data_IF_007141221045
#
_entry.id   IF_007141221045
#
_cell.length_a   1.000
_cell.length_b   1.000
_cell.length_c   1.000
_cell.angle_alpha   90.00
_cell.angle_beta   90.00
_cell.angle_gamma   90.00
#
_symmetry.space_group_name_H-M   'P 1'
#
loop_
_entity.id
_entity.type
_entity.pdbx_description
1 polymer ?
#
# COMPACT_ATOMS: atom_id res chain seq x y z
N UNK A 1 12.67 1.95 -47.91
CA UNK A 1 11.66 2.66 -47.64
C UNK A 1 10.74 2.94 -48.19
N UNK A 2 9.71 2.57 -47.83
CA UNK A 2 8.41 3.02 -49.20
C UNK A 2 7.73 4.41 -48.56
N UNK A 3 7.53 4.89 -49.98
CA UNK A 3 6.91 6.14 -49.08
C UNK A 3 4.85 5.80 -49.47
N UNK A 4 4.09 6.29 -48.61
CA UNK A 4 2.94 6.16 -48.11
C UNK A 4 2.07 7.48 -48.91
N UNK A 5 0.98 7.47 -49.25
CA UNK A 5 0.45 9.09 -50.10
C UNK A 5 -1.21 8.56 -49.08
N UNK A 6 -1.35 8.88 -47.87
CA UNK A 6 -2.97 8.47 -47.72
C UNK A 6 -3.94 9.40 -48.36
N UNK A 7 -4.69 8.48 -49.14
CA UNK A 7 -5.96 9.44 -49.71
C UNK A 7 -7.22 8.84 -48.54
N UNK A 8 -7.78 9.92 -48.36
CA UNK A 8 -8.92 9.90 -47.37
C UNK A 8 -10.29 10.16 -48.11
N UNK A 9 -11.25 9.41 -48.31
CA UNK A 9 -12.83 9.64 -48.62
C UNK A 9 -13.54 9.31 -47.73
N UNK A 10 -14.31 10.09 -47.86
CA UNK A 10 -15.51 10.35 -46.50
C UNK A 10 -17.14 10.41 -47.66
N UNK A 11 -18.08 9.51 -46.93
CA UNK A 11 -19.45 9.44 -47.32
C UNK A 11 -20.12 9.09 -46.13
N UNK A 12 -21.19 9.55 -46.73
CA UNK A 12 -22.19 9.34 -45.24
C UNK A 12 -23.35 7.82 -45.87
N UNK A 13 -23.47 7.38 -44.96
CA UNK A 13 -24.42 6.00 -44.74
C UNK A 13 -25.67 6.07 -43.71
N UNK A 14 -26.36 5.82 -43.88
CA UNK A 14 -27.83 5.59 -42.74
C UNK A 14 -27.66 4.60 -41.89
N UNK A 15 -27.78 5.02 -40.48
CA UNK A 15 -27.74 4.03 -40.12
C UNK A 15 -29.09 3.31 -39.74
N UNK A 16 -29.38 1.83 -39.18
CA UNK A 16 -30.29 0.84 -39.23
C UNK A 16 -31.28 1.89 -39.18
N UNK A 17 -31.39 2.72 -38.01
CA UNK A 17 -32.39 3.33 -37.91
C UNK A 17 -32.76 4.44 -38.90
N UNK A 18 -31.82 5.16 -39.09
CA UNK A 18 -31.70 5.92 -40.79
C UNK A 18 -32.73 5.05 -41.90
N UNK A 19 -32.27 3.90 -42.14
CA UNK A 19 -33.09 3.27 -42.83
C UNK A 19 -34.62 3.07 -43.17
N UNK A 20 -34.47 2.57 -41.31
CA UNK A 20 -36.25 2.53 -40.87
C UNK A 20 -36.90 3.62 -40.91
N UNK A 21 -36.66 5.30 -40.95
CA UNK A 21 -37.22 6.06 -40.46
C UNK A 21 -37.22 6.87 -42.53
N UNK A 22 -36.38 6.15 -43.02
CA UNK A 22 -36.15 6.38 -44.68
C UNK A 22 -37.70 5.62 -45.37
N UNK A 23 -37.89 4.42 -45.23
CA UNK A 23 -38.74 3.36 -45.02
C UNK A 23 -39.92 3.49 -44.24
N UNK A 24 -40.01 4.07 -43.17
CA UNK A 24 -41.38 3.78 -42.56
C UNK A 24 -41.88 5.52 -42.07
N UNK A 25 -40.95 6.49 -42.51
CA UNK A 25 -41.33 7.75 -42.26
C UNK A 25 -40.40 7.98 -40.44
N UNK A 26 -40.10 9.49 -40.17
CA UNK A 26 -39.90 9.78 -38.92
C UNK A 26 -40.79 9.41 -37.94
N UNK A 27 -40.14 9.61 -36.73
CA UNK A 27 -40.72 9.23 -35.26
C UNK A 27 -41.91 9.88 -35.18
N UNK A 28 -41.08 11.46 -35.29
CA UNK A 28 -42.48 12.76 -35.09
C UNK A 28 -43.81 12.41 -36.16
N UNK A 29 -43.66 12.00 -37.31
CA UNK A 29 -44.69 11.43 -38.02
C UNK A 29 -45.38 10.57 -38.17
N UNK A 30 -44.63 9.29 -37.64
CA UNK A 30 -45.67 8.36 -37.10
C UNK A 30 -46.32 9.04 -36.09
N UNK A 31 -45.95 9.28 -34.70
CA UNK A 31 -46.13 9.91 -33.62
C UNK A 31 -47.82 11.05 -34.14
N UNK A 32 -47.56 11.42 -35.17
CA UNK A 32 -49.31 12.50 -35.56
C UNK A 32 -49.83 11.31 -36.31
N UNK A 33 -49.14 10.65 -37.41
CA UNK A 33 -50.31 9.67 -38.24
C UNK A 33 -51.04 8.82 -36.84
N UNK A 34 -50.57 8.33 -35.81
CA UNK A 34 -51.15 7.42 -35.18
C UNK A 34 -52.29 8.18 -34.33
N UNK A 35 -52.43 9.78 -34.15
CA UNK A 35 -53.38 10.58 -33.19
C UNK A 35 -54.12 10.67 -34.42
N UNK A 36 -55.68 10.14 -33.76
CA UNK A 36 -56.90 10.09 -34.23
C UNK A 36 -57.11 11.60 -34.66
N UNK A 37 -58.25 11.93 -36.39
CA UNK A 37 -58.79 13.39 -36.17
C UNK A 37 -59.56 13.44 -35.46
N UNK A 38 -59.53 15.06 -34.66
CA UNK A 38 -60.37 15.68 -34.17
C UNK A 38 -60.61 14.97 -32.42
N UNK A 39 -60.78 13.49 -32.47
CA UNK A 39 -61.03 13.01 -30.74
C UNK A 39 -60.31 12.84 -29.49
N UNK A 40 -58.93 13.19 -30.42
CA UNK A 40 -57.62 13.20 -29.47
C UNK A 40 -57.39 11.74 -29.18
N UNK A 41 -56.30 11.58 -28.29
CA UNK A 41 -55.59 9.86 -27.66
C UNK A 41 -54.82 9.97 -26.31
N UNK A 42 -55.52 9.53 -25.83
CA UNK A 42 -54.68 9.60 -23.98
C UNK A 42 -52.90 9.42 -24.57
N UNK A 43 -51.99 10.29 -23.99
CA UNK A 43 -50.89 9.95 -24.04
C UNK A 43 -50.40 8.86 -23.69
N UNK A 44 -50.68 7.93 -22.60
CA UNK A 44 -50.36 6.82 -22.24
C UNK A 44 -50.98 5.60 -23.29
N UNK A 45 -52.00 6.05 -23.87
CA UNK A 45 -52.67 4.99 -24.96
C UNK A 45 -51.41 5.15 -26.63
N UNK A 46 -51.35 6.25 -26.84
CA UNK A 46 -50.46 7.11 -27.93
C UNK A 46 -49.30 6.03 -27.85
N UNK A 47 -48.70 6.30 -26.68
CA UNK A 47 -47.44 5.40 -26.45
C UNK A 47 -46.83 4.25 -26.80
N UNK A 48 -48.12 3.76 -26.15
CA UNK A 48 -48.66 2.35 -26.13
C UNK A 48 -49.15 1.94 -27.56
N UNK A 49 -49.86 2.55 -28.41
CA UNK A 49 -50.53 2.01 -29.89
C UNK A 49 -49.01 2.41 -30.90
N UNK A 50 -48.16 3.00 -30.35
CA UNK A 50 -47.05 3.40 -31.04
C UNK A 50 -46.10 2.36 -31.39
N UNK A 51 -46.12 1.86 -29.54
CA UNK A 51 -45.32 0.59 -29.58
C UNK A 51 -45.77 -0.83 -29.85
N UNK A 52 -47.16 -0.79 -29.82
CA UNK A 52 -47.65 -2.36 -30.06
C UNK A 52 -47.97 -2.19 -31.69
N UNK A 53 -48.19 -1.56 -32.66
CA UNK A 53 -48.15 -1.82 -34.10
C UNK A 53 -47.18 -3.08 -34.32
N UNK A 54 -47.49 -4.09 -33.81
CA UNK A 54 -46.89 -4.85 -34.32
C UNK A 54 -46.70 -5.74 -35.29
N UNK A 55 -46.42 -5.15 -36.18
CA UNK A 55 -46.23 -6.07 -37.56
C UNK A 55 -45.47 -5.75 -38.61
N UNK A 56 -45.07 -4.54 -38.60
CA UNK A 56 -43.78 -3.61 -39.22
C UNK A 56 -43.06 -2.75 -38.21
N UNK A 57 -41.91 -2.80 -38.07
CA UNK A 57 -41.23 -2.09 -36.97
C UNK A 57 -41.58 -0.75 -35.66
N UNK A 58 -40.84 -1.75 -34.71
CA UNK A 58 -40.90 -0.89 -33.50
C UNK A 58 -40.49 0.08 -33.51
N UNK A 59 -41.09 1.21 -33.54
CA UNK A 59 -40.19 2.85 -33.24
C UNK A 59 -39.61 2.53 -32.07
N UNK A 60 -38.22 2.67 -32.64
CA UNK A 60 -37.46 2.43 -31.17
C UNK A 60 -37.34 3.91 -30.03
N UNK A 61 -37.77 4.93 -30.59
CA UNK A 61 -38.08 5.92 -30.02
C UNK A 61 -39.57 6.85 -30.00
N UNK A 62 -40.09 6.44 -30.12
CA UNK A 62 -41.51 6.80 -29.89
C UNK A 62 -41.17 8.39 -28.74
N UNK A 63 -40.83 8.19 -27.43
CA UNK A 63 -40.70 9.16 -26.72
C UNK A 63 -39.79 10.35 -27.42
N UNK A 64 -38.99 10.21 -28.19
CA UNK A 64 -38.60 11.37 -29.15
C UNK A 64 -39.11 11.55 -30.35
N UNK A 65 -39.75 10.70 -30.73
CA UNK A 65 -41.00 11.14 -32.02
C UNK A 65 -41.91 12.26 -31.16
N UNK A 66 -42.41 11.83 -30.07
CA UNK A 66 -43.35 12.78 -29.38
C UNK A 66 -43.08 14.25 -28.52
N UNK A 67 -41.56 14.54 -28.31
CA UNK A 67 -40.81 15.57 -27.90
C UNK A 67 -40.56 16.44 -29.30
N UNK A 68 -40.21 15.90 -30.28
CA UNK A 68 -40.04 16.26 -31.63
C UNK A 68 -41.34 16.84 -32.53
N UNK A 69 -42.39 16.11 -32.65
CA UNK A 69 -43.66 16.54 -32.66
C UNK A 69 -44.07 17.85 -32.25
N UNK A 70 -43.70 17.88 -30.95
CA UNK A 70 -44.34 19.13 -30.28
C UNK A 70 -43.85 20.00 -30.42
N UNK A 71 -42.10 20.04 -30.58
CA UNK A 71 -41.22 21.36 -31.00
C UNK A 71 -41.73 21.99 -32.59
N UNK A 72 -41.91 20.97 -33.41
CA UNK A 72 -42.36 20.79 -34.51
C UNK A 72 -43.57 21.98 -34.67
N UNK A 73 -44.48 21.97 -33.85
CA UNK A 73 -45.57 22.17 -33.53
C UNK A 73 -47.09 21.32 -34.56
N UNK A 74 -46.64 20.14 -34.30
CA UNK A 74 -47.59 19.16 -35.23
C UNK A 74 -48.47 18.75 -34.26
N UNK A 75 -48.33 18.84 -33.52
CA UNK A 75 -49.25 18.57 -31.86
C UNK A 75 -48.99 18.99 -30.63
N UNK A 76 -50.68 19.47 -30.22
CA UNK A 76 -50.70 19.95 -28.89
C UNK A 76 -51.37 18.98 -27.79
N UNK A 77 -51.07 19.77 -26.41
CA UNK A 77 -51.31 18.69 -25.59
C UNK A 77 -52.40 19.85 -24.16
N UNK A 78 -53.54 18.50 -24.12
CA UNK A 78 -54.41 19.49 -23.03
C UNK A 78 -54.48 18.44 -21.61
N UNK A 79 -54.06 19.32 -20.62
CA UNK A 79 -54.01 18.40 -18.99
C UNK A 79 -55.11 18.79 -18.60
N UNK A 80 -55.89 18.09 -18.04
CA UNK A 80 -56.55 17.57 -16.75
C UNK A 80 -56.13 17.08 -15.81
N UNK A 81 -57.31 17.58 -14.88
CA UNK A 81 -56.53 16.89 -13.00
C UNK A 81 -56.03 15.18 -13.22
N UNK A 82 -56.06 14.52 -14.02
CA UNK A 82 -55.72 13.22 -13.67
C UNK A 82 -55.00 12.23 -15.07
N UNK A 83 -54.87 12.75 -16.58
CA UNK A 83 -55.03 12.44 -17.85
C UNK A 83 -54.65 13.83 -18.67
N UNK A 84 -53.12 13.56 -19.77
CA UNK A 84 -53.21 13.93 -20.29
C UNK A 84 -53.58 13.83 -21.87
N UNK A 85 -54.31 14.35 -22.64
CA UNK A 85 -54.67 14.24 -24.13
C UNK A 85 -54.16 15.12 -24.93
N UNK A 86 -53.69 14.57 -26.23
CA UNK A 86 -52.47 15.05 -27.39
C UNK A 86 -53.56 14.68 -28.35
N UNK A 87 -53.59 15.89 -29.08
CA UNK A 87 -54.46 16.37 -30.41
C UNK A 87 -53.65 16.66 -31.16
N UNK A 88 -53.39 16.71 -32.73
CA UNK A 88 -53.56 17.11 -34.24
C UNK A 88 -53.07 18.50 -33.68
N UNK A 89 -52.38 19.07 -33.50
CA UNK A 89 -52.57 21.10 -34.04
C UNK A 89 -52.35 21.32 -36.06
N UNK A 90 -52.48 20.47 -36.89
CA UNK A 90 -52.72 20.63 -37.60
C UNK A 90 -52.65 19.81 -38.79
N UNK A 91 -53.49 19.73 -39.82
CA UNK A 91 -54.01 18.59 -40.89
C UNK A 91 -53.40 17.96 -41.86
N UNK A 92 -52.34 18.71 -42.20
CA UNK A 92 -50.87 18.15 -43.11
C UNK A 92 -50.03 18.36 -42.20
N UNK A 93 -48.73 17.31 -42.45
CA UNK A 93 -47.51 17.69 -42.13
C UNK A 93 -46.62 17.10 -43.31
N UNK A 94 -45.39 18.04 -43.50
CA UNK A 94 -44.42 17.13 -44.62
C UNK A 94 -42.88 16.71 -43.80
N UNK A 95 -43.15 15.37 -43.84
CA UNK A 95 -41.85 15.11 -43.46
C UNK A 95 -40.22 15.09 -43.95
N UNK A 96 -39.76 16.52 -43.43
CA UNK A 96 -38.43 16.40 -44.22
C UNK A 96 -37.58 15.58 -43.96
N UNK A 97 -37.64 15.37 -42.83
CA UNK A 97 -36.52 14.32 -42.04
C UNK A 97 -36.52 12.77 -43.14
N UNK A 98 -37.96 11.77 -43.42
CA UNK A 98 -37.79 11.02 -44.39
C UNK A 98 -37.77 11.23 -45.64
N UNK A 99 -37.36 12.40 -46.54
CA UNK A 99 -37.78 13.21 -47.62
C UNK A 99 -36.01 13.10 -47.79
N UNK A 100 -34.90 13.93 -46.36
CA UNK A 100 -33.73 13.98 -46.41
C UNK A 100 -32.97 12.70 -46.74
N UNK A 101 -33.28 11.52 -45.71
CA UNK A 101 -33.15 10.35 -45.90
C UNK A 101 -33.18 9.18 -47.02
N UNK A 102 -34.45 9.95 -47.76
CA UNK A 102 -34.59 9.32 -48.80
C UNK A 102 -33.70 9.67 -49.98
N UNK A 103 -33.22 10.83 -50.15
CA UNK A 103 -32.48 11.68 -50.69
C UNK A 103 -30.56 10.90 -50.67
N UNK A 104 -30.42 11.10 -49.55
CA UNK A 104 -29.54 10.25 -49.08
C UNK A 104 -28.56 9.57 -49.68
N UNK A 105 -29.38 8.30 -49.44
CA UNK A 105 -30.01 6.89 -49.59
C UNK A 105 -29.43 6.74 -51.57
N UNK A 106 -30.34 7.61 -52.17
CA UNK A 106 -30.47 7.62 -53.62
C UNK A 106 -28.84 8.27 -53.82
N UNK A 107 -28.29 8.82 -53.31
CA UNK A 107 -27.08 9.85 -53.47
C UNK A 107 -27.12 11.32 -53.79
N UNK A 108 -28.32 11.25 -53.52
CA UNK A 108 -28.20 12.75 -53.76
C UNK A 108 -27.60 14.06 -52.70
N UNK A 109 -27.22 15.55 -53.32
CA UNK A 109 -26.63 15.96 -52.18
C UNK A 109 -27.25 16.85 -51.26
N UNK A 110 -27.03 17.04 -50.47
CA UNK A 110 -28.61 17.60 -49.16
C UNK A 110 -27.07 18.42 -48.40
N UNK A 111 -28.17 20.29 -47.92
CA UNK A 111 -27.28 21.09 -47.26
C UNK A 111 -26.53 20.20 -46.13
N UNK A 112 -25.38 20.84 -45.31
CA UNK A 112 -24.55 20.36 -45.09
C UNK A 112 -25.16 20.49 -43.28
N UNK A 113 -26.19 21.68 -42.80
CA UNK A 113 -26.82 22.06 -41.52
C UNK A 113 -27.49 20.60 -41.35
N UNK A 114 -28.08 20.16 -42.51
CA UNK A 114 -28.91 19.32 -42.44
C UNK A 114 -28.83 17.78 -41.96
N UNK A 115 -26.95 17.22 -43.03
CA UNK A 115 -26.65 16.68 -42.46
C UNK A 115 -26.16 16.21 -40.57
N UNK A 116 -25.49 17.50 -40.66
CA UNK A 116 -25.23 17.55 -39.03
C UNK A 116 -26.25 17.38 -38.37
N UNK A 117 -27.43 18.00 -38.36
CA UNK A 117 -28.64 17.41 -37.59
C UNK A 117 -29.30 15.97 -37.43
N UNK A 118 -28.95 15.31 -38.57
CA UNK A 118 -29.28 14.00 -38.98
C UNK A 118 -28.42 13.22 -38.08
N UNK A 119 -26.97 13.16 -37.74
CA UNK A 119 -26.06 12.88 -37.23
C UNK A 119 -25.74 12.63 -35.82
N UNK A 120 -26.46 14.13 -35.36
CA UNK A 120 -26.75 14.48 -34.22
C UNK A 120 -27.61 13.44 -33.48
N UNK A 121 -29.20 13.25 -34.44
CA UNK A 121 -30.33 12.75 -34.47
C UNK A 121 -29.60 10.94 -34.49
N UNK A 122 -28.47 10.58 -34.90
CA UNK A 122 -27.87 9.21 -35.18
C UNK A 122 -28.58 8.50 -36.37
N UNK A 123 -29.25 9.19 -37.20
CA UNK A 123 -30.01 8.72 -38.55
C UNK A 123 -28.77 8.13 -39.46
N UNK A 124 -27.81 9.21 -39.75
CA UNK A 124 -26.53 9.34 -40.57
C UNK A 124 -25.53 9.25 -39.59
N UNK A 125 -24.23 8.37 -39.96
CA UNK A 125 -23.18 8.24 -39.64
C UNK A 125 -22.32 8.25 -40.85
N UNK A 126 -20.60 9.22 -40.49
CA UNK A 126 -19.81 9.50 -41.25
C UNK A 126 -18.86 8.50 -41.39
N UNK A 127 -18.27 8.25 -42.56
CA UNK A 127 -17.52 6.54 -43.07
C UNK A 127 -16.70 7.23 -43.79
N UNK A 128 -15.25 6.93 -43.10
CA UNK A 128 -13.71 6.99 -44.04
C UNK A 128 -13.23 6.41 -44.25
N UNK A 129 -12.76 5.64 -45.57
CA UNK A 129 -12.17 4.63 -46.03
C UNK A 129 -10.60 5.59 -45.95
N UNK A 130 -9.76 4.84 -45.40
CA UNK A 130 -8.45 5.44 -45.65
C UNK A 130 -7.09 4.27 -46.67
N UNK A 131 -7.66 5.10 -47.57
CA UNK A 131 -6.97 4.21 -48.63
C UNK A 131 -5.25 4.66 -48.58
N UNK A 132 -4.09 3.96 -48.83
CA UNK A 132 -2.63 3.89 -48.79
C UNK A 132 -2.16 3.80 -50.18
N UNK A 133 -2.08 4.51 -51.00
CA UNK A 133 -1.00 4.44 -52.15
C UNK A 133 0.54 4.70 -51.73
N UNK A 134 1.21 3.02 -52.38
CA UNK A 134 2.10 3.02 -51.79
C UNK A 134 2.94 3.10 -52.98
N UNK A 135 4.10 3.89 -52.58
CA UNK A 135 5.47 4.13 -54.09
C UNK A 135 6.60 3.63 -53.09
N UNK A 136 7.29 3.20 -54.25
CA UNK A 136 8.93 2.92 -53.57
C UNK A 136 9.25 4.14 -53.54
N UNK A 137 9.62 4.30 -52.33
CA UNK A 137 10.99 5.56 -51.87
C UNK A 137 12.44 5.60 -52.47
N UNK A 138 13.25 6.44 -51.96
CA UNK A 138 14.31 6.68 -52.62
C UNK A 138 15.28 5.38 -51.45
N UNK A 139 14.96 5.54 -50.90
CA UNK A 139 15.63 4.09 -50.11
C UNK A 139 14.87 2.87 -50.42
N UNK A 140 14.21 2.62 -51.17
CA UNK A 140 13.75 1.29 -51.52
C UNK A 140 14.40 0.30 -51.73
N UNK A 141 15.05 -0.87 -51.43
CA UNK A 141 15.52 -1.86 -51.71
C UNK A 141 14.70 -2.75 -51.24
N UNK A 142 14.98 -4.17 -52.31
CA UNK A 142 14.44 -5.68 -52.22
C UNK A 142 15.47 -6.23 -51.27
N UNK A 143 16.92 -5.50 -51.25
CA UNK A 143 18.08 -6.59 -50.08
C UNK A 143 17.53 -6.30 -48.43
N UNK A 144 17.14 -7.20 -48.05
CA UNK A 144 17.18 -6.48 -46.11
C UNK A 144 18.45 -6.60 -45.94
N UNK A 145 18.71 -5.25 -45.41
CA UNK A 145 20.11 -4.75 -44.80
C UNK A 145 20.05 -5.29 -43.35
N UNK A 146 21.11 -6.53 -42.76
CA UNK A 146 20.74 -6.28 -41.63
C UNK A 146 21.36 -5.36 -40.80
N UNK A 147 20.67 -4.35 -39.95
CA UNK A 147 21.20 -3.56 -39.33
C UNK A 147 22.22 -4.36 -37.89
N UNK A 148 23.20 -3.48 -37.72
CA UNK A 148 23.62 -3.83 -36.14
C UNK A 148 23.32 -3.49 -35.11
N UNK A 149 22.96 -4.23 -34.26
CA UNK A 149 22.44 -4.37 -33.06
C UNK A 149 23.02 -3.64 -32.01
N UNK A 150 24.63 -4.05 -31.79
CA UNK A 150 25.51 -3.02 -30.96
C UNK A 150 26.72 -3.03 -31.36
N UNK A 151 27.75 -1.95 -30.83
CA UNK A 151 29.54 -1.80 -31.24
C UNK A 151 29.93 -2.83 -30.63
N UNK A 152 30.45 -3.72 -31.69
CA UNK A 152 31.04 -5.16 -31.65
C UNK A 152 33.07 -4.57 -31.06
N UNK A 153 33.68 -4.95 -30.36
CA UNK A 153 35.25 -5.18 -30.35
C UNK A 153 35.83 -5.75 -31.74
N UNK A 154 34.93 -6.00 -32.31
CA UNK A 154 35.62 -6.44 -33.92
C UNK A 154 35.18 -5.63 -34.71
N UNK A 155 34.15 -4.33 -35.11
CA UNK A 155 33.73 -3.48 -35.61
C UNK A 155 34.72 -1.97 -35.09
N UNK A 156 35.36 -1.99 -34.07
CA UNK A 156 36.71 -1.41 -33.45
C UNK A 156 37.81 -1.90 -33.92
N UNK A 157 38.15 -3.17 -33.85
CA UNK A 157 39.51 -3.35 -33.97
C UNK A 157 40.17 -3.98 -35.65
N UNK A 158 41.12 -3.37 -35.82
CA UNK A 158 41.40 -3.81 -37.56
C UNK A 158 42.65 -4.96 -37.12
N UNK A 159 42.53 -6.38 -37.00
CA UNK A 159 43.47 -6.87 -37.09
C UNK A 159 44.16 -7.47 -38.38
N UNK A 160 45.17 -6.96 -38.15
CA UNK A 160 46.23 -6.87 -39.34
C UNK A 160 47.11 -8.33 -39.65
N UNK A 161 46.86 -9.03 -39.80
CA UNK A 161 47.43 -10.94 -39.88
C UNK A 161 48.78 -10.72 -40.61
N UNK A 162 49.17 -9.22 -40.96
CA UNK A 162 50.32 -9.35 -41.79
C UNK A 162 51.74 -9.26 -41.57
N UNK A 163 51.97 -8.81 -40.53
CA UNK A 163 53.05 -8.80 -39.19
C UNK A 163 53.17 -9.54 -38.48
N UNK A 164 53.63 -10.81 -39.03
CA UNK A 164 54.98 -11.53 -38.44
C UNK A 164 56.57 -10.86 -38.82
N UNK A 165 56.47 -10.77 -37.56
CA UNK A 165 58.39 -10.25 -37.29
C UNK A 165 58.14 -9.08 -36.34
N UNK A 166 58.58 -9.02 -35.33
CA UNK A 166 59.87 -7.86 -34.17
C UNK A 166 58.64 -7.21 -33.86
N UNK A 167 58.81 -7.53 -31.99
CA UNK A 167 58.64 -6.39 -30.93
C UNK A 167 57.40 -6.58 -30.58
N UNK A 168 57.58 -7.22 -29.38
CA UNK A 168 56.10 -7.25 -28.06
C UNK A 168 55.16 -5.97 -28.18
N UNK A 169 54.72 -5.26 -29.54
CA UNK A 169 53.81 -4.00 -29.18
C UNK A 169 53.03 -4.55 -29.86
N UNK A 170 51.55 -4.62 -29.40
CA UNK A 170 50.10 -4.65 -29.94
C UNK A 170 49.63 -3.22 -29.83
N UNK A 171 49.92 -2.21 -31.54
CA UNK A 171 49.51 -1.37 -31.38
C UNK A 171 47.96 -1.38 -32.33
N UNK A 172 47.00 -1.81 -31.52
CA UNK A 172 45.85 -1.97 -31.81
C UNK A 172 45.05 -0.78 -32.81
N UNK A 173 44.90 -0.86 -34.28
CA UNK A 173 44.94 0.36 -34.84
C UNK A 173 43.53 0.14 -35.17
N UNK A 174 42.39 1.63 -34.64
CA UNK A 174 41.15 1.55 -34.46
C UNK A 174 40.37 0.97 -36.15
N UNK A 175 39.68 0.47 -36.63
CA UNK A 175 38.76 0.29 -37.93
C UNK A 175 37.78 1.08 -37.57
N UNK A 176 38.10 2.16 -38.87
CA UNK A 176 36.38 2.98 -38.70
C UNK A 176 35.37 2.41 -39.60
N UNK A 177 35.32 0.93 -39.43
CA UNK A 177 34.33 -0.03 -40.60
C UNK A 177 32.58 0.60 -39.56
N UNK A 178 32.69 0.88 -38.31
CA UNK A 178 31.25 0.59 -37.51
C UNK A 178 31.15 2.74 -38.02
N UNK A 179 31.98 3.36 -38.82
CA UNK A 179 31.36 4.53 -39.03
C UNK A 179 30.04 4.40 -40.66
N UNK A 180 30.98 3.10 -40.98
CA UNK A 180 30.02 3.36 -42.21
C UNK A 180 28.62 1.92 -42.06
N UNK A 181 28.40 1.59 -40.87
CA UNK A 181 27.32 0.72 -40.54
C UNK A 181 26.13 1.25 -40.48
N UNK A 182 24.79 1.07 -40.18
CA UNK A 182 23.42 1.28 -40.06
C UNK A 182 23.13 0.60 -38.60
N UNK A 183 22.97 1.13 -37.76
CA UNK A 183 22.61 0.67 -36.02
C UNK A 183 21.05 0.75 -35.96
N UNK A 184 20.94 -0.31 -35.22
CA UNK A 184 19.17 -0.32 -34.90
C UNK A 184 19.32 0.99 -33.80
N UNK A 185 18.39 1.73 -34.00
CA UNK A 185 17.70 2.22 -32.94
C UNK A 185 17.38 1.71 -31.44
N UNK A 186 18.04 2.19 -30.82
CA UNK A 186 17.83 2.29 -29.20
C UNK A 186 16.95 2.65 -29.16
N UNK A 187 15.88 1.63 -28.16
CA UNK A 187 14.47 1.72 -27.36
C UNK A 187 14.44 2.57 -25.84
N UNK A 188 14.96 4.26 -25.96
CA UNK A 188 14.70 4.78 -24.78
C UNK A 188 13.67 5.02 -23.65
N UNK A 189 12.31 4.56 -24.47
CA UNK A 189 11.09 3.88 -23.80
C UNK A 189 11.00 2.84 -23.11
N UNK A 190 11.95 2.05 -22.90
CA UNK A 190 12.08 0.43 -22.72
C UNK A 190 13.02 0.62 -21.47
N UNK A 191 12.57 -0.15 -19.92
CA UNK A 191 13.05 -0.07 -19.01
C UNK A 191 14.26 -0.86 -19.42
N UNK A 192 15.76 -0.85 -18.95
CA UNK A 192 17.03 -1.01 -19.11
C UNK A 192 16.64 -2.63 -18.43
N UNK A 193 17.85 -3.31 -18.58
CA UNK A 193 18.13 -4.55 -17.50
C UNK A 193 18.35 -3.95 -16.47
N UNK A 194 17.49 -4.80 -15.14
CA UNK A 194 18.02 -4.05 -13.88
C UNK A 194 18.95 -4.71 -13.29
N UNK A 195 20.10 -4.22 -12.71
CA UNK A 195 21.26 -4.01 -12.40
C UNK A 195 21.36 -5.59 -10.86
N UNK A 196 21.43 -6.54 -10.71
CA UNK A 196 21.77 -7.72 -10.31
C UNK A 196 22.82 -7.04 -8.67
N UNK A 197 22.42 -7.39 -7.79
CA UNK A 197 23.07 -7.05 -6.51
C UNK A 197 22.64 -7.46 -5.33
N UNK A 198 23.35 -7.44 -4.24
CA UNK A 198 23.04 -7.96 -2.72
C UNK A 198 21.54 -6.93 -1.96
N UNK A 199 20.47 -7.67 -1.97
CA UNK A 199 19.77 -7.40 -1.01
C UNK A 199 19.73 -7.23 0.53
N UNK A 200 19.37 -6.30 1.00
CA UNK A 200 18.77 -6.30 2.69
C UNK A 200 17.77 -6.67 3.07
N UNK A 201 17.14 -7.64 4.09
CA UNK A 201 15.82 -7.47 4.40
C UNK A 201 15.17 -6.37 4.47
N UNK A 202 14.03 -5.96 4.10
CA UNK A 202 13.39 -4.71 5.09
C UNK A 202 12.90 -4.61 6.13
N UNK A 203 12.76 -5.52 6.77
CA UNK A 203 12.75 -5.38 8.59
C UNK A 203 14.22 -5.07 8.64
N UNK A 204 15.23 -5.41 8.20
CA UNK A 204 16.44 -5.34 9.24
C UNK A 204 17.10 -4.11 8.55
N UNK A 205 16.57 -3.36 7.65
CA UNK A 205 16.67 -1.92 7.35
C UNK A 205 16.12 -1.07 8.03
N UNK A 206 14.96 -1.59 8.74
CA UNK A 206 13.94 -0.38 9.64
C UNK A 206 14.63 -1.10 10.83
N UNK A 207 14.89 -1.93 11.29
CA UNK A 207 15.75 -2.33 12.59
C UNK A 207 17.34 -1.53 12.81
N UNK A 208 18.24 -1.46 11.43
CA UNK A 208 19.12 -0.17 11.25
C UNK A 208 18.75 0.95 11.44
N UNK A 209 17.81 1.32 10.86
CA UNK A 209 17.21 2.72 11.21
C UNK A 209 17.00 2.84 12.89
N UNK A 210 15.83 2.01 13.71
CA UNK A 210 15.85 2.07 15.04
C UNK A 210 17.01 2.00 15.66
N UNK A 211 17.90 1.41 15.34
CA UNK A 211 19.11 1.42 16.23
C UNK A 211 20.25 2.81 15.87
N UNK A 212 20.08 3.10 14.47
CA UNK A 212 20.76 4.29 14.43
C UNK A 212 20.17 5.79 15.52
N UNK A 213 18.56 5.62 15.65
CA UNK A 213 18.10 6.77 16.16
C UNK A 213 17.97 6.52 17.78
N UNK A 214 18.65 5.04 18.24
CA UNK A 214 18.82 5.24 19.77
C UNK A 214 20.69 5.52 19.71
N UNK A 215 21.23 5.21 18.80
CA UNK A 215 22.75 5.89 18.86
C UNK A 215 22.73 7.48 18.70
N UNK A 216 21.63 8.30 18.35
CA UNK A 216 22.53 9.28 17.82
C UNK A 216 21.49 10.17 19.30
N UNK A 217 20.49 9.48 19.74
CA UNK A 217 20.11 10.30 20.97
C UNK A 217 20.97 9.86 22.67
N UNK A 218 22.00 8.96 22.35
CA UNK A 218 23.24 8.59 23.14
C UNK A 218 22.98 7.25 23.82
N UNK A 219 22.17 6.40 23.55
CA UNK A 219 21.52 5.32 24.14
C UNK A 219 23.18 4.34 23.53
N UNK A 220 22.91 3.27 24.69
CA UNK A 220 24.28 2.21 24.14
C UNK A 220 23.32 1.02 24.03
N UNK A 221 24.09 0.22 23.36
CA UNK A 221 23.32 -1.21 22.95
C UNK A 221 23.79 -2.27 23.97
N UNK A 222 22.39 -2.84 24.73
CA UNK A 222 22.45 -3.84 25.62
C UNK A 222 23.12 -5.41 24.87
N UNK A 223 23.65 -6.22 25.33
CA UNK A 223 24.05 -7.36 24.92
C UNK A 223 22.63 -7.89 24.98
N UNK A 224 22.10 -8.98 24.00
CA UNK A 224 20.86 -9.88 24.01
C UNK A 224 21.11 -10.93 23.72
N UNK A 225 22.25 -11.97 23.89
CA UNK A 225 22.43 -12.94 23.54
C UNK A 225 22.18 -14.40 23.93
N UNK A 226 20.99 -14.13 24.56
CA UNK A 226 20.22 -15.28 24.98
C UNK A 226 18.72 -15.10 24.97
N UNK A 227 18.26 -16.03 24.22
CA UNK A 227 16.91 -16.66 23.83
C UNK A 227 16.55 -17.25 24.98
N UNK A 228 16.99 -17.96 25.16
CA UNK A 228 16.48 -18.99 26.86
C UNK A 228 16.64 -18.12 28.20
N UNK A 229 15.98 -17.72 28.97
CA UNK A 229 15.89 -17.00 30.33
C UNK A 229 15.08 -17.90 30.94
N UNK A 230 15.79 -17.12 32.39
CA UNK A 230 14.60 -18.24 33.64
C UNK A 230 13.94 -17.25 34.17
N UNK A 231 12.37 -17.94 34.46
CA UNK A 231 11.48 -17.23 34.88
C UNK A 231 12.06 -16.16 36.08
N UNK A 232 12.47 -16.48 36.10
CA UNK A 232 13.61 -15.36 37.63
C UNK A 232 13.64 -13.83 36.90
N UNK A 233 14.26 -14.08 36.23
CA UNK A 233 15.01 -12.29 35.22
C UNK A 233 13.65 -12.12 34.63
N UNK A 234 12.89 -13.20 33.39
CA UNK A 234 11.79 -12.64 32.97
C UNK A 234 10.54 -12.12 33.31
N UNK A 235 10.47 -12.93 34.40
CA UNK A 235 9.39 -12.33 35.30
C UNK A 235 9.45 -11.92 36.64
N UNK A 236 10.04 -12.69 37.98
CA UNK A 236 10.59 -12.47 39.40
C UNK A 236 10.78 -11.01 39.23
N UNK A 237 12.09 -11.06 38.69
CA UNK A 237 13.29 -10.04 38.74
C UNK A 237 11.93 -7.96 38.40
N UNK A 238 11.29 -8.39 37.71
CA UNK A 238 10.15 -7.58 37.17
C UNK A 238 9.20 -6.99 38.28
N UNK A 239 8.90 -7.86 39.52
CA UNK A 239 8.37 -7.71 40.03
C UNK A 239 6.84 -8.13 39.26
N UNK A 240 6.79 -9.14 38.84
CA UNK A 240 5.59 -9.84 38.16
C UNK A 240 5.18 -10.94 39.05
N UNK A 241 3.97 -10.90 39.50
CA UNK A 241 3.94 -12.21 40.38
C UNK A 241 3.87 -13.09 39.99
N UNK A 242 3.97 -14.54 40.64
CA UNK A 242 3.92 -16.00 40.03
C UNK A 242 2.61 -16.28 39.60
N UNK A 243 1.46 -16.05 39.72
CA UNK A 243 0.52 -16.44 39.66
C UNK A 243 -0.38 -15.45 38.45
N UNK A 244 0.61 -14.94 37.71
CA UNK A 244 -0.19 -14.26 36.43
C UNK A 244 0.26 -14.64 34.99
N UNK A 245 -1.13 -14.78 34.67
CA UNK A 245 -1.55 -15.09 33.43
C UNK A 245 -1.03 -15.34 32.44
N UNK A 246 0.33 -14.49 31.78
CA UNK A 246 1.14 -14.57 31.50
C UNK A 246 2.41 -15.33 31.50
N UNK A 247 2.45 -16.34 32.46
CA UNK A 247 3.38 -17.10 33.19
C UNK A 247 2.86 -18.57 33.13
N UNK A 248 1.65 -18.78 31.98
CA UNK A 248 0.90 -19.62 32.11
C UNK A 248 1.73 -20.60 30.55
N UNK A 249 1.35 -21.69 30.26
CA UNK A 249 1.75 -22.36 29.32
C UNK A 249 1.14 -22.05 27.97
N UNK A 250 -0.10 -21.59 28.35
CA UNK A 250 -0.93 -20.65 26.91
C UNK A 250 -0.27 -19.61 26.29
N UNK A 251 0.86 -18.92 27.69
CA UNK A 251 1.14 -17.31 26.84
C UNK A 251 2.32 -17.79 26.95
N UNK A 252 3.40 -18.58 27.49
CA UNK A 252 5.01 -18.82 27.46
C UNK A 252 4.93 -20.09 26.56
N UNK A 253 6.65 -20.37 26.35
CA UNK A 253 6.99 -21.56 25.75
C UNK A 253 8.35 -21.77 26.72
N UNK A 254 7.61 -22.83 27.75
CA UNK A 254 8.68 -23.21 28.40
C UNK A 254 9.59 -24.78 28.24
N UNK A 255 10.75 -24.34 28.25
CA UNK A 255 12.06 -25.16 27.46
C UNK A 255 11.81 -26.21 28.14
N UNK A 256 11.95 -27.48 27.38
CA UNK A 256 11.84 -29.01 28.13
C UNK A 256 13.44 -29.25 28.46
N UNK A 257 14.79 -28.75 27.89
CA UNK A 257 15.78 -29.11 28.03
C UNK A 257 16.70 -28.02 27.46
N UNK A 258 17.43 -27.42 28.66
CA UNK A 258 17.42 -27.87 30.29
C UNK A 258 16.08 -26.97 31.00
N UNK A 259 15.19 -28.01 31.49
CA UNK A 259 14.27 -27.10 31.83
C UNK A 259 14.09 -26.42 33.56
N UNK A 260 15.40 -26.30 33.85
CA UNK A 260 15.59 -25.32 34.70
C UNK A 260 17.06 -24.85 34.85
N UNK A 261 17.11 -23.85 35.59
CA UNK A 261 18.27 -23.37 35.39
C UNK A 261 18.37 -22.15 37.05
N UNK A 262 19.50 -22.41 37.79
CA UNK A 262 19.79 -21.60 39.42
C UNK A 262 21.05 -20.91 38.98
N UNK A 263 21.11 -20.33 37.99
CA UNK A 263 21.54 -19.32 37.28
C UNK A 263 21.22 -17.50 37.72
N UNK A 264 21.28 -16.94 39.29
CA UNK A 264 20.84 -15.68 39.60
C UNK A 264 21.60 -15.36 41.12
N UNK A 265 21.93 -14.29 41.20
CA UNK A 265 22.67 -13.75 42.61
C UNK A 265 21.94 -14.50 43.73
N UNK A 266 22.33 -14.92 44.55
CA UNK A 266 21.22 -15.57 45.88
C UNK A 266 21.00 -14.11 47.23
N UNK A 267 21.38 -13.56 47.13
CA UNK A 267 21.48 -12.15 47.72
C UNK A 267 20.29 -11.52 46.85
N UNK A 268 20.36 -11.02 45.86
CA UNK A 268 19.29 -10.66 45.00
C UNK A 268 17.84 -11.91 45.24
N UNK A 269 18.35 -13.12 45.30
CA UNK A 269 16.85 -13.68 45.14
C UNK A 269 16.03 -13.54 46.15
N UNK A 270 16.85 -13.47 47.70
CA UNK A 270 16.26 -12.90 48.77
C UNK A 270 15.73 -12.04 48.87
N UNK A 271 15.87 -10.99 48.18
CA UNK A 271 15.64 -9.64 48.18
C UNK A 271 14.52 -9.92 47.30
N UNK A 272 14.30 -10.33 46.06
CA UNK A 272 13.03 -10.43 45.83
C UNK A 272 12.28 -10.90 46.04
N UNK A 273 12.14 -12.08 46.31
CA UNK A 273 11.33 -13.53 47.23
C UNK A 273 10.64 -12.34 48.56
N UNK A 274 11.42 -11.54 49.41
CA UNK A 274 10.70 -11.18 50.27
C UNK A 274 9.77 -10.05 49.98
N UNK A 275 10.34 -9.19 48.86
CA UNK A 275 9.75 -8.23 48.04
C UNK A 275 8.32 -8.23 47.91
N UNK A 276 8.59 -9.61 47.30
CA UNK A 276 7.29 -10.20 46.30
C UNK A 276 6.35 -10.77 47.55
N UNK A 277 6.84 -11.63 48.16
CA UNK A 277 6.02 -12.07 49.83
C UNK A 277 5.40 -11.26 51.05
N UNK A 278 6.25 -10.74 51.31
CA UNK A 278 5.63 -9.96 52.55
C UNK A 278 5.96 -8.51 52.22
N UNK A 279 6.82 -8.31 51.42
CA UNK A 279 6.52 -6.25 51.22
C UNK A 279 8.12 -5.94 51.86
N UNK A 280 8.74 -5.29 51.03
CA UNK A 280 9.56 -4.17 51.50
C UNK A 280 9.43 -2.95 50.67
N UNK A 281 10.82 -2.09 50.73
CA UNK A 281 10.97 -0.68 50.45
C UNK A 281 9.39 -0.25 50.67
N UNK A 282 8.92 0.19 51.56
CA UNK A 282 7.31 0.95 51.76
C UNK A 282 6.36 0.27 50.82
N UNK A 283 6.57 -1.49 50.10
CA UNK A 283 5.66 -1.52 49.30
C UNK A 283 5.02 -2.82 50.02
N UNK A 284 4.21 -3.20 50.15
CA UNK A 284 3.00 -4.52 50.99
C UNK A 284 2.99 -6.12 50.59
N UNK A 285 3.90 -5.84 49.38
CA UNK A 285 4.47 -6.77 48.48
C UNK A 285 3.01 -7.52 47.83
N UNK A 286 2.96 -8.97 47.36
CA UNK A 286 1.70 -9.64 46.45
C UNK A 286 1.20 -10.24 47.74
N UNK A 287 1.88 -10.36 48.97
CA UNK A 287 1.09 -11.55 50.21
C UNK A 287 0.55 -12.53 49.75
N UNK A 288 1.96 -13.48 48.70
CA UNK A 288 1.69 -15.02 48.77
C UNK A 288 3.07 -15.33 49.10
N UNK A 289 2.60 -16.95 49.08
CA UNK A 289 4.01 -17.75 49.08
C UNK A 289 4.66 -17.52 47.93
N UNK A 290 6.10 -17.00 47.60
CA UNK A 290 6.69 -17.39 46.61
C UNK A 290 7.75 -18.57 46.42
N UNK A 291 7.70 -19.17 45.18
CA UNK A 291 8.24 -20.50 45.04
C UNK A 291 9.43 -20.16 44.59
N UNK A 292 10.62 -21.11 45.06
CA UNK A 292 12.19 -21.06 44.24
C UNK A 292 11.56 -22.20 42.59
N UNK A 293 10.97 -23.06 42.76
CA UNK A 293 10.54 -23.52 41.74
C UNK A 293 9.70 -23.20 39.91
N UNK A 294 9.11 -22.20 40.63
CA UNK A 294 8.62 -21.36 40.00
C UNK A 294 9.44 -20.55 39.13
N UNK A 295 10.68 -19.46 39.74
CA UNK A 295 11.71 -19.15 39.09
C UNK A 295 12.75 -19.83 38.63
N UNK A 296 12.90 -20.62 38.48
CA UNK A 296 14.34 -21.58 38.28
C UNK A 296 13.62 -22.53 36.85
N UNK A 297 12.33 -22.34 36.25
CA UNK A 297 11.73 -22.24 34.75
C UNK A 297 12.13 -21.72 33.89
N UNK A 298 13.48 -22.20 33.11
CA UNK A 298 13.91 -21.71 31.78
C UNK A 298 12.50 -21.74 30.85
N UNK A 299 12.47 -20.44 30.34
CA UNK A 299 11.65 -20.34 29.29
C UNK A 299 11.74 -19.86 27.79
N UNK A 300 11.57 -19.34 26.73
CA UNK A 300 11.99 -18.46 25.77
C UNK A 300 11.39 -16.88 26.11
N UNK A 301 12.33 -16.33 26.24
CA UNK A 301 12.16 -15.05 26.99
C UNK A 301 11.15 -14.32 26.18
N UNK A 302 10.02 -13.74 27.17
CA UNK A 302 8.62 -13.25 26.24
C UNK A 302 8.55 -11.74 25.41
N UNK A 303 9.53 -11.11 26.50
CA UNK A 303 9.85 -9.58 26.31
C UNK A 303 11.46 -9.14 26.60
N UNK A 304 12.13 -8.36 25.49
CA UNK A 304 13.39 -7.84 26.17
C UNK A 304 13.81 -7.12 27.53
N UNK A 305 13.10 -7.05 27.79
CA UNK A 305 12.75 -6.64 29.45
C UNK A 305 13.69 -7.41 30.29
N UNK A 306 13.56 -8.42 29.93
CA UNK A 306 14.51 -9.39 30.95
C UNK A 306 15.64 -8.63 30.63
N UNK A 307 15.87 -8.67 30.15
CA UNK A 307 17.74 -8.06 29.18
C UNK A 307 17.70 -6.95 30.27
N UNK A 308 16.77 -5.77 30.31
CA UNK A 308 17.19 -5.01 31.07
C UNK A 308 17.30 -5.37 32.28
N UNK A 309 16.45 -6.15 32.88
CA UNK A 309 16.25 -6.67 34.81
C UNK A 309 18.23 -7.05 34.75
N UNK A 310 18.86 -7.46 33.78
CA UNK A 310 19.97 -8.56 34.15
C UNK A 310 21.05 -6.91 33.97
N UNK A 311 20.92 -5.74 32.87
CA UNK A 311 21.60 -4.69 32.65
C UNK A 311 21.45 -3.76 33.74
N UNK A 312 20.16 -3.58 34.52
CA UNK A 312 19.96 -2.58 35.85
C UNK A 312 21.09 -3.36 37.11
N UNK A 313 20.53 -4.93 36.95
CA UNK A 313 21.29 -5.44 38.14
C UNK A 313 22.44 -5.11 38.15
N UNK A 314 23.35 -5.78 37.23
CA UNK A 314 24.95 -5.02 37.03
C UNK A 314 25.15 -3.54 36.69
N UNK A 315 24.20 -2.30 36.54
CA UNK A 315 24.81 -1.27 37.00
C UNK A 315 24.29 -0.88 38.60
N UNK A 316 23.73 -1.53 39.17
CA UNK A 316 23.44 -1.61 40.99
C UNK A 316 24.64 -1.99 41.18
N UNK A 317 25.63 -2.96 40.93
CA UNK A 317 26.56 -3.49 41.43
C UNK A 317 27.54 -2.54 41.41
N UNK A 318 27.48 -1.64 40.41
CA UNK A 318 29.12 -0.62 40.00
C UNK A 318 28.90 0.87 41.20
N UNK A 319 29.87 0.76 41.93
CA UNK A 319 29.78 2.34 42.40
C UNK A 319 30.63 3.12 42.38
N UNK A 320 30.61 4.15 41.77
CA UNK A 320 29.27 5.16 42.38
C UNK A 320 28.60 4.91 41.31
N UNK A 321 27.10 5.16 41.76
CA UNK A 321 26.04 4.75 40.63
C UNK A 321 26.83 6.40 39.54
N UNK A 322 26.64 5.77 38.01
CA UNK A 322 26.43 6.24 36.96
C UNK A 322 25.15 6.24 36.06
N UNK A 323 24.36 7.56 35.46
CA UNK A 323 23.44 7.23 34.83
C UNK A 323 24.04 6.80 33.67
N UNK A 324 22.96 6.14 32.68
CA UNK A 324 22.81 5.39 31.99
C UNK A 324 21.75 5.37 30.79
N UNK A 325 21.78 5.16 29.53
CA UNK A 325 20.52 4.76 28.70
C UNK A 325 21.05 3.65 27.89
N UNK A 326 20.09 2.90 28.10
CA UNK A 326 20.30 1.45 27.37
C UNK A 326 18.87 1.21 26.43
N UNK A 327 19.18 0.54 25.01
CA UNK A 327 18.41 0.10 24.26
C UNK A 327 18.93 -1.35 23.83
N UNK A 328 17.61 -1.73 23.30
CA UNK A 328 18.05 -3.13 22.32
C UNK A 328 16.71 -3.40 21.59
N UNK A 329 17.53 -3.77 20.37
CA UNK A 329 16.29 -4.94 19.01
C UNK A 329 16.42 -5.98 19.24
N UNK A 330 15.35 -7.10 19.49
CA UNK A 330 16.00 -8.58 19.72
C UNK A 330 14.82 -9.11 19.79
N UNK A 331 15.02 -10.27 19.09
CA UNK A 331 13.43 -11.20 18.85
C UNK A 331 13.25 -12.13 20.45
N UNK A 332 11.85 -11.98 20.51
CA UNK A 332 10.98 -12.16 21.56
C UNK A 332 9.97 -13.55 21.27
N UNK A 333 9.65 -14.07 22.15
CA UNK A 333 8.85 -15.64 21.47
C UNK A 333 7.97 -15.64 22.74
N UNK A 334 6.55 -16.07 22.08
CA UNK A 334 4.87 -15.61 22.79
C UNK A 334 4.31 -16.99 22.32
N UNK A 335 3.58 -17.76 23.06
CA UNK A 335 2.69 -18.76 22.37
C UNK A 335 1.28 -18.27 22.29
N UNK A 336 1.29 -17.39 21.11
CA UNK A 336 0.13 -16.49 21.07
C UNK A 336 -0.18 -17.53 19.75
N UNK A 337 -1.54 -17.57 19.42
CA UNK A 337 -2.17 -18.16 18.43
C UNK A 337 -1.60 -17.26 17.01
N UNK A 338 -1.19 -17.89 16.00
CA UNK A 338 -0.83 -17.62 14.54
C UNK A 338 -1.79 -16.91 14.04
N UNK A 339 -1.86 -15.69 13.42
CA UNK A 339 -2.80 -14.96 13.09
C UNK A 339 -1.86 -14.16 11.88
N UNK A 340 -2.80 -13.30 10.91
CA UNK A 340 -2.37 -11.92 9.78
C UNK A 340 -1.40 -10.89 10.82
N UNK A 341 -1.09 -10.93 11.70
CA UNK A 341 -1.03 -9.32 13.17
C UNK A 341 -0.21 -10.07 14.02
N UNK A 342 0.12 -11.83 13.94
CA UNK A 342 0.78 -12.18 15.72
C UNK A 342 1.81 -13.14 15.23
N UNK A 343 2.94 -13.00 15.46
CA UNK A 343 3.51 -14.20 14.98
C UNK A 343 4.22 -14.76 16.45
N UNK A 344 4.81 -16.15 16.88
CA UNK A 344 4.57 -16.87 18.08
C UNK A 344 6.34 -15.88 18.12
N UNK A 345 6.77 -15.56 17.33
CA UNK A 345 8.29 -14.81 17.11
C UNK A 345 8.58 -13.64 16.86
N UNK A 346 8.81 -12.50 17.24
CA UNK A 346 8.83 -11.72 16.54
C UNK A 346 9.90 -10.40 17.39
N UNK A 347 10.44 -8.82 16.50
CA UNK A 347 11.23 -8.53 16.88
C UNK A 347 10.75 -7.07 18.20
N UNK A 348 11.32 -7.05 19.40
CA UNK A 348 10.69 -6.14 20.26
C UNK A 348 11.82 -5.07 20.44
N UNK A 349 11.47 -4.26 20.16
CA UNK A 349 12.27 -2.72 20.16
C UNK A 349 12.17 -1.97 21.88
N UNK A 350 13.35 -1.84 23.10
CA UNK A 350 13.22 -1.60 23.97
C UNK A 350 14.73 -0.63 24.40
N UNK A 351 13.78 0.67 24.94
CA UNK A 351 14.96 2.24 25.54
C UNK A 351 14.54 1.92 27.44
N UNK A 352 15.48 2.22 27.47
CA UNK A 352 15.51 2.94 28.75
C UNK A 352 16.32 3.96 29.32
N UNK A 353 16.12 4.69 30.38
CA UNK A 353 17.41 5.61 31.02
C UNK A 353 17.47 5.32 32.32
N UNK A 354 18.37 5.79 33.04
CA UNK A 354 18.41 5.32 34.82
C UNK A 354 19.17 6.40 35.27
N UNK A 355 18.64 7.57 35.73
CA UNK A 355 19.17 8.93 36.51
C UNK A 355 18.41 8.95 37.77
N UNK A 356 18.78 10.11 38.57
CA UNK A 356 18.37 10.72 39.49
C UNK A 356 17.45 11.75 39.47
N UNK A 357 16.00 11.56 39.96
CA UNK A 357 14.84 12.19 39.87
C UNK A 357 14.11 12.15 38.24
N UNK A 358 14.50 11.51 37.51
CA UNK A 358 13.41 11.22 36.35
C UNK A 358 11.68 11.04 36.44
N UNK A 359 11.23 11.69 35.80
CA UNK A 359 9.97 11.85 36.41
C UNK A 359 8.85 11.42 35.16
N UNK A 360 7.59 11.60 34.96
CA UNK A 360 6.80 11.02 33.96
C UNK A 360 6.89 12.23 32.88
N UNK A 361 7.18 13.69 33.37
CA UNK A 361 7.72 14.81 32.25
C UNK A 361 8.87 14.14 31.54
N UNK A 362 9.70 13.28 31.76
CA UNK A 362 11.06 12.92 31.52
C UNK A 362 10.90 12.39 30.47
N UNK A 363 10.04 11.12 30.80
CA UNK A 363 9.75 9.73 30.12
C UNK A 363 8.72 10.70 28.48
N UNK A 364 7.73 11.39 28.79
CA UNK A 364 7.30 11.63 27.44
C UNK A 364 8.09 12.96 26.81
N UNK A 365 9.05 13.23 27.16
CA UNK A 365 9.77 14.28 26.48
C UNK A 365 10.98 13.45 25.39
N UNK A 366 11.29 12.41 26.19
CA UNK A 366 12.06 11.42 25.47
C UNK A 366 11.40 10.41 24.50
N UNK A 367 10.14 10.28 24.95
CA UNK A 367 9.64 9.49 23.51
C UNK A 367 9.00 10.73 22.66
N UNK A 368 8.45 11.93 22.73
CA UNK A 368 8.39 12.89 21.86
C UNK A 368 9.70 13.45 21.11
N UNK A 369 10.96 13.26 21.34
CA UNK A 369 12.31 12.87 20.73
C UNK A 369 12.79 12.28 19.58
N UNK A 370 12.05 10.95 20.78
CA UNK A 370 12.50 9.44 19.72
C UNK A 370 11.20 9.31 18.68
N UNK A 371 10.62 9.66 18.43
CA UNK A 371 9.42 9.45 17.58
C UNK A 371 9.38 10.74 16.68
N UNK A 372 9.75 11.68 17.00
CA UNK A 372 9.95 13.13 16.08
C UNK A 372 11.62 12.31 14.99
N UNK A 373 12.24 11.57 15.53
CA UNK A 373 13.28 11.44 14.75
C UNK A 373 12.54 10.19 13.88
N UNK A 374 11.46 9.60 13.93
CA UNK A 374 10.66 8.58 13.38
C UNK A 374 9.74 9.06 12.55
N UNK A 375 9.73 10.15 12.62
CA UNK A 375 8.65 11.59 11.92
C UNK A 375 7.32 11.62 12.17
N UNK A 376 7.19 10.96 13.39
CA UNK A 376 5.68 10.76 13.71
C UNK A 376 5.68 12.10 15.14
N UNK A 377 5.22 12.80 14.40
CA UNK A 377 5.18 14.20 15.46
C UNK A 377 3.67 14.48 16.42
N UNK A 378 2.79 13.80 15.98
CA UNK A 378 1.47 13.60 16.95
C UNK A 378 1.30 12.41 17.48
N UNK A 379 1.94 13.08 19.06
CA UNK A 379 1.80 11.70 19.97
C UNK A 379 0.84 11.90 21.07
N UNK A 380 -0.15 11.13 21.56
CA UNK A 380 -1.25 11.03 22.47
C UNK A 380 -0.59 9.99 23.69
N UNK A 381 -1.12 10.24 25.09
CA UNK A 381 -0.31 9.00 26.10
C UNK A 381 -1.80 8.42 26.60
N UNK A 382 -2.08 7.36 27.15
CA UNK A 382 -3.21 7.19 27.96
C UNK A 382 -2.57 6.30 28.79
N UNK A 383 -2.89 6.29 30.24
CA UNK A 383 -2.80 5.26 31.18
C UNK A 383 -3.24 3.84 30.72
N UNK A 384 -2.37 3.31 31.34
CA UNK A 384 -2.58 1.97 30.83
C UNK A 384 -1.82 1.07 32.24
N UNK A 385 -1.90 -0.14 32.38
CA UNK A 385 -1.23 -0.88 33.83
C UNK A 385 -0.35 -1.75 32.94
N UNK A 386 1.09 -2.02 33.34
CA UNK A 386 2.30 -3.00 33.55
C UNK A 386 2.40 -3.12 34.93
N UNK A 387 2.77 -4.74 35.35
CA UNK A 387 2.99 -4.94 36.59
C UNK A 387 4.32 -4.40 37.31
N UNK A 388 5.09 -4.21 36.27
CA UNK A 388 7.01 -3.58 36.73
C UNK A 388 6.87 -1.86 36.65
N UNK A 389 5.68 -1.24 36.09
CA UNK A 389 5.61 0.04 35.66
C UNK A 389 5.00 0.90 36.81
N UNK A 390 4.86 1.91 37.77
CA UNK A 390 4.07 2.82 38.16
C UNK A 390 4.71 4.25 38.35
N UNK A 391 4.03 5.25 37.31
CA UNK A 391 2.84 4.96 36.41
C UNK A 391 3.04 4.37 35.09
N UNK A 392 2.53 3.92 34.60
CA UNK A 392 2.84 3.20 33.34
C UNK A 392 1.00 4.19 32.29
N UNK A 393 1.56 4.35 31.06
CA UNK A 393 1.25 4.63 29.74
C UNK A 393 0.86 3.96 28.52
N UNK A 394 0.47 3.62 27.33
CA UNK A 394 0.22 3.59 26.12
C UNK A 394 0.17 4.51 25.45
N UNK A 395 1.46 4.93 24.30
CA UNK A 395 2.01 5.40 23.23
C UNK A 395 0.93 5.45 21.94
N UNK A 396 0.06 6.66 21.52
CA UNK A 396 -0.70 6.50 20.12
C UNK A 396 -0.09 7.38 19.46
N UNK A 397 -0.07 7.43 18.09
CA UNK A 397 0.32 8.57 16.98
C UNK A 397 -0.93 8.58 15.62
N UNK A 398 -1.18 9.62 15.66
CA UNK A 398 -1.64 9.44 14.28
C UNK A 398 -1.23 9.49 12.96
N UNK A 399 -2.10 8.54 12.71
CA UNK A 399 -1.51 7.99 11.19
C UNK A 399 -2.49 8.37 9.74
N UNK A 400 -2.07 9.83 9.31
CA UNK A 400 -1.91 10.15 8.17
C UNK A 400 -2.86 8.96 6.86
N UNK A 401 -2.09 8.07 6.91
CA UNK A 401 -3.20 7.42 5.87
C UNK A 401 -4.21 6.66 5.99
N UNK A 402 -4.12 6.55 7.65
CA UNK A 402 -5.40 4.99 8.25
C UNK A 402 -6.48 6.48 8.69
N UNK A 403 -5.96 7.95 8.46
CA UNK A 403 -6.58 8.99 9.54
C UNK A 403 -7.26 8.67 10.90
N UNK A 404 -6.42 7.74 12.06
CA UNK A 404 -6.95 7.04 12.70
C UNK A 404 -5.75 7.21 13.65
N UNK A 405 -5.65 7.38 15.41
CA UNK A 405 -5.14 7.50 16.16
C UNK A 405 -4.46 5.35 16.46
N UNK A 406 -3.45 5.61 16.16
CA UNK A 406 -2.49 3.66 16.55
C UNK A 406 -1.86 3.65 17.23
N UNK A 407 -1.83 2.90 18.21
CA UNK A 407 -0.90 2.10 19.22
C UNK A 407 0.56 1.87 18.24
N UNK A 408 1.45 2.65 18.95
CA UNK A 408 2.63 2.47 18.18
C UNK A 408 3.79 2.20 19.35
N UNK A 409 2.96 1.82 20.58
CA UNK A 409 4.44 1.58 21.74
C UNK A 409 3.50 1.62 23.10
N UNK A 410 4.05 1.15 24.23
CA UNK A 410 3.94 1.03 25.56
C UNK A 410 5.16 1.48 26.85
N UNK A 411 5.02 1.91 27.53
CA UNK A 411 6.08 2.57 28.00
C UNK A 411 5.66 3.21 30.07
N UNK A 412 6.72 3.37 30.67
CA UNK A 412 5.99 3.21 32.26
C UNK A 412 7.48 3.98 33.01
N UNK A 413 6.95 4.38 34.38
CA UNK A 413 8.33 4.21 35.34
C UNK A 413 8.60 3.04 36.58
N UNK A 414 9.80 2.42 35.99
CA UNK A 414 9.66 1.19 36.98
C UNK A 414 9.91 1.38 38.40
N UNK A 415 8.81 0.32 38.73
CA UNK A 415 8.44 0.21 39.91
C UNK A 415 9.70 0.51 41.39
N UNK A 416 9.46 0.85 42.85
CA UNK A 416 10.79 0.42 43.49
C UNK A 416 11.33 -0.44 43.76
N UNK A 417 9.60 -1.85 44.25
CA UNK A 417 9.91 -2.74 44.01
C UNK A 417 10.84 -3.41 43.25
N UNK A 418 11.25 -3.68 42.31
CA UNK A 418 11.81 -3.71 40.66
C UNK A 418 13.10 -3.31 41.37
N UNK A 419 13.40 -2.11 41.34
CA UNK A 419 14.66 -1.24 41.21
C UNK A 419 15.62 -1.49 42.73
N UNK A 420 14.95 -1.62 44.12
CA UNK A 420 15.64 -0.85 45.21
C UNK A 420 16.04 -2.85 45.63
N UNK A 421 15.09 -3.79 45.48
CA UNK A 421 16.31 -4.97 45.83
C UNK A 421 17.42 -5.64 44.95
N UNK A 422 17.77 -4.56 43.75
CA UNK A 422 18.67 -4.85 42.86
C UNK A 422 19.84 -4.23 43.82
N UNK A 423 19.69 -3.14 44.75
CA UNK A 423 20.19 -2.67 45.24
C UNK A 423 20.96 -1.31 44.85
N UNK A 424 19.80 -0.51 43.62
CA UNK A 424 19.83 1.19 43.43
C UNK A 424 19.83 1.84 44.09
N UNK A 425 20.48 3.21 44.24
CA UNK A 425 20.11 3.82 45.22
C UNK A 425 18.64 4.86 45.11
N UNK A 426 18.11 4.96 46.26
CA UNK A 426 16.84 5.24 46.53
C UNK A 426 15.97 6.62 45.59
N UNK A 427 16.76 7.71 45.23
CA UNK A 427 16.96 8.90 44.48
C UNK A 427 17.14 8.16 42.95
N UNK A 428 17.37 7.31 42.83
CA UNK A 428 17.80 6.89 41.40
C UNK A 428 16.28 6.22 40.79
N UNK A 429 15.83 6.49 39.65
CA UNK A 429 14.36 6.21 38.85
C UNK A 429 15.24 5.55 37.62
N UNK A 430 14.35 5.05 37.14
CA UNK A 430 14.42 4.25 35.62
C UNK A 430 12.97 4.49 35.22
N UNK A 431 12.94 5.06 33.61
CA UNK A 431 11.91 4.95 32.87
C UNK A 431 12.31 4.05 32.05
N UNK A 432 11.69 3.66 31.20
CA UNK A 432 11.45 2.33 29.92
C UNK A 432 10.16 2.56 28.80
N UNK A 433 10.11 2.19 27.62
CA UNK A 433 9.48 1.94 26.69
C UNK A 433 9.84 0.84 25.62
N UNK A 434 8.39 0.09 24.91
CA UNK A 434 9.43 -1.19 24.14
C UNK A 434 7.97 -0.12 22.88
N UNK A 435 8.26 -1.35 21.86
CA UNK A 435 7.74 -1.67 21.00
C UNK A 435 7.94 -2.33 19.81
N UNK A 436 6.83 -3.20 19.10
CA UNK A 436 7.56 -3.70 18.07
C UNK A 436 8.05 -3.46 16.84
N UNK A 437 9.04 -3.82 16.23
CA UNK A 437 9.67 -4.06 14.81
C UNK A 437 9.13 -4.12 13.62
N UNK A 438 7.70 -4.84 13.55
CA UNK A 438 7.08 -5.46 12.89
C UNK A 438 5.97 -4.57 12.38
N UNK A 439 5.07 -4.11 12.87
CA UNK A 439 4.27 -2.91 12.76
C UNK A 439 4.66 -1.59 12.14
N UNK A 440 5.72 -1.10 13.05
CA UNK A 440 5.93 -0.14 12.09
C UNK A 440 6.62 -0.15 10.75
N UNK A 441 7.42 -1.59 10.23
CA UNK A 441 7.78 -2.13 9.13
C UNK A 441 6.67 -2.35 8.33
N UNK A 442 5.61 -2.97 8.66
CA UNK A 442 4.21 -3.41 7.59
C UNK A 442 3.84 -1.95 7.25
N UNK A 443 3.47 -1.20 8.02
CA UNK A 443 2.75 0.46 7.67
C UNK A 443 3.67 1.30 6.83
N UNK A 444 5.24 0.97 7.24
CA UNK A 444 5.96 1.91 6.10
C UNK A 444 6.07 0.94 4.97
N UNK A 445 6.28 -0.04 4.25
CA UNK A 445 6.27 -0.89 3.36
C UNK A 445 4.80 -1.13 2.97
N UNK A 446 3.52 -0.39 3.33
CA UNK A 446 2.00 -1.26 2.80
C UNK A 446 2.17 -2.92 2.94
N UNK A 447 2.28 -3.59 3.75
CA UNK A 447 2.20 -4.65 3.78
C UNK A 447 1.52 -4.88 5.04
N UNK A 448 0.24 -6.02 4.47
CA UNK A 448 -0.82 -6.26 5.26
C UNK A 448 -0.77 -7.65 6.18
N UNK A 449 0.08 -8.41 5.65
CA UNK A 449 0.04 -10.37 6.68
C UNK A 449 1.91 -9.71 7.19
N UNK A 450 1.79 -10.12 8.20
CA UNK A 450 3.24 -10.11 8.69
C UNK A 450 4.18 -11.58 8.17
N UNK A 451 3.37 -12.50 7.65
CA UNK A 451 3.94 -13.78 7.43
C UNK A 451 4.45 -13.85 6.04
N UNK A 452 3.96 -12.51 4.74
CA UNK A 452 5.11 -12.62 3.71
C UNK A 452 6.02 -11.46 4.02
N UNK A 453 6.46 -11.10 5.16
CA UNK A 453 7.13 -10.24 5.77
C UNK A 453 8.54 -10.90 6.62
N UNK A 454 8.34 -11.62 7.10
CA UNK A 454 8.81 -12.84 8.25
C UNK A 454 8.55 -14.28 7.94
N UNK A 455 9.81 -15.27 7.89
CA UNK A 455 9.85 -16.40 7.70
C UNK A 455 10.25 -17.13 5.90
N UNK A 456 10.48 -18.68 6.76
CA UNK A 456 10.95 -19.16 4.99
C UNK A 456 9.82 -18.69 4.28
N UNK A 457 8.58 -18.39 4.00
CA UNK A 457 7.86 -18.14 2.85
C UNK A 457 7.74 -16.42 2.54
N UNK A 458 8.76 -15.89 2.82
CA UNK A 458 8.87 -14.67 2.64
C UNK A 458 8.93 -14.40 0.97
N UNK A 459 8.46 -13.11 0.31
CA UNK A 459 8.37 -13.45 -1.26
C UNK A 459 10.15 -12.68 -1.46
N UNK A 460 11.07 -13.01 -2.09
CA UNK A 460 12.13 -12.66 -2.33
C UNK A 460 11.69 -11.22 -3.48
N UNK A 461 10.58 -11.41 -4.40
CA UNK A 461 10.37 -10.39 -4.89
C UNK A 461 10.60 -9.01 -4.23
N UNK A 462 9.53 -8.96 -3.52
CA UNK A 462 9.23 -8.01 -2.06
C UNK A 462 10.60 -7.52 -1.87
N UNK A 463 11.37 -8.65 -1.54
CA UNK A 463 12.80 -7.70 -0.82
C UNK A 463 13.78 -7.14 -1.87
N UNK A 464 13.49 -7.51 -3.28
CA UNK A 464 14.73 -7.41 -4.12
C UNK A 464 14.09 -5.46 -4.50
N UNK A 465 12.84 -5.53 -5.13
CA UNK A 465 11.93 -4.27 -5.03
C UNK A 465 12.00 -3.50 -3.88
N UNK A 466 12.42 -3.69 -2.76
CA UNK A 466 12.08 -2.87 -1.37
C UNK A 466 12.30 -1.70 -1.55
N UNK A 467 12.46 -0.66 -1.58
CA UNK A 467 13.51 0.85 -1.78
C UNK A 467 14.50 1.21 -0.69
N UNK A 468 15.57 1.71 -0.62
CA UNK A 468 16.30 1.89 0.21
C UNK A 468 15.11 2.59 1.49
N UNK A 469 15.51 2.03 3.17
CA UNK A 469 14.51 2.42 4.15
C UNK A 469 14.70 3.87 4.60
N UNK A 470 14.36 5.03 4.17
CA UNK A 470 14.37 6.42 4.71
C UNK A 470 13.32 6.77 5.11
N UNK A 471 13.66 7.08 6.70
CA UNK A 471 12.87 7.81 7.04
C UNK A 471 13.06 9.25 6.52
N UNK A 472 12.05 9.28 5.78
CA UNK A 472 12.02 10.64 5.09
C UNK A 472 12.59 12.23 6.19
N UNK A 473 13.15 12.67 6.43
CA UNK A 473 13.54 13.60 7.37
C UNK A 473 12.95 14.95 7.52
#
# INVERSE_FOLDING_TARGET
VIRTEPSLTIYWELTNEGQEVAASGSHEYNIWKAIPPKTGILQKELMVAVSVAKFLATVPNAKVGFGKAISAGWITIQKNDKQVLVFRKVECVKDVVQKNLQLIEHGAEIDDAVKIELQKRKLLVEKSIKEFYVHRGPAFTTSIFKAETELTADLLAKYDLHHKCVSNVFAASFSDEWKNRIFKKYNFNALGQPLTGGHLHPLLKVRSEYRQVFLEMGFTEMPTNNYVENSFWNFDALFQPQQHPARDIQDTFFVSDPPNSFTFPPAYLEAVKTVHSVGAFGSKGYQYKWKIEEACKNIMRTHTTAISMRMLYELAQRKPFKPVKYFSIDRVFRNETLDATHLAEFHQIEGLVADRGLSLAHLIGILNEFFGKLVMKRLRFKPAYNPYTEPSMEIFSYHEGLKKWVEIGNSGMFRPEVLLPMGLPEDVSVCAWGLSLERPTMIKYGIDNIRDMIGPKVDLGMIYDSPICRIDK
#
